data_IF_241844382568
#
_entry.id   IF_241844382568
#
_cell.length_a   1.000
_cell.length_b   1.000
_cell.length_c   1.000
_cell.angle_alpha   90.00
_cell.angle_beta   90.00
_cell.angle_gamma   90.00
#
_symmetry.space_group_name_H-M   'P 1'
#
loop_
_entity.id
_entity.type
_entity.pdbx_description
1 polymer ?
#
# COMPACT_ATOMS: atom_id res chain seq x y z
N UNK A 1 -37.68 70.45 -14.64
CA UNK A 1 -38.14 69.68 -14.29
C UNK A 1 -37.59 67.99 -14.47
N UNK A 2 -35.74 68.36 -14.42
CA UNK A 2 -35.17 66.54 -15.20
C UNK A 2 -34.36 66.52 -14.42
N UNK A 3 -33.80 67.53 -13.09
CA UNK A 3 -32.26 66.85 -12.73
C UNK A 3 -32.64 65.86 -11.56
N UNK A 4 -33.85 65.94 -10.91
CA UNK A 4 -33.71 64.81 -9.77
C UNK A 4 -34.04 63.55 -10.34
N UNK A 5 -34.82 63.46 -11.29
CA UNK A 5 -34.95 62.11 -12.04
C UNK A 5 -33.63 61.28 -12.57
N UNK A 6 -32.57 62.12 -13.29
CA UNK A 6 -31.54 61.34 -13.43
C UNK A 6 -30.55 60.98 -12.43
N UNK A 7 -30.97 61.66 -11.07
CA UNK A 7 -29.81 61.31 -10.30
C UNK A 7 -30.07 60.12 -9.78
N UNK A 8 -31.45 59.78 -9.62
CA UNK A 8 -32.15 58.39 -9.10
C UNK A 8 -32.25 57.40 -9.85
N UNK A 9 -32.11 57.24 -11.10
CA UNK A 9 -32.15 56.13 -11.90
C UNK A 9 -30.29 56.00 -12.07
N UNK A 10 -30.01 56.95 -12.23
CA UNK A 10 -28.42 56.74 -11.76
C UNK A 10 -27.81 56.06 -10.50
N UNK A 11 -28.46 56.49 -9.72
CA UNK A 11 -28.05 55.63 -8.46
C UNK A 11 -28.68 54.45 -8.10
N UNK A 12 -29.47 53.95 -8.96
CA UNK A 12 -30.42 52.74 -9.23
C UNK A 12 -29.24 51.85 -9.99
N UNK A 13 -28.93 52.20 -11.21
CA UNK A 13 -28.00 51.41 -11.63
C UNK A 13 -26.92 50.74 -11.23
N UNK A 14 -26.33 52.25 -10.41
CA UNK A 14 -24.88 51.77 -9.79
C UNK A 14 -25.29 50.82 -8.52
N UNK A 15 -26.55 50.33 -8.03
CA UNK A 15 -26.59 49.30 -6.85
C UNK A 15 -26.81 48.01 -7.62
N UNK A 16 -27.46 48.41 -9.25
CA UNK A 16 -28.21 47.04 -9.74
C UNK A 16 -26.16 46.23 -10.22
N UNK A 17 -25.39 47.09 -10.56
CA UNK A 17 -24.33 47.04 -11.30
C UNK A 17 -23.26 46.40 -10.19
N UNK A 18 -23.30 46.83 -8.61
CA UNK A 18 -22.70 46.61 -7.56
C UNK A 18 -23.04 45.29 -7.23
N UNK A 19 -24.47 44.53 -7.02
CA UNK A 19 -25.19 43.85 -6.90
C UNK A 19 -24.55 42.76 -7.85
N UNK A 20 -24.79 42.77 -8.82
CA UNK A 20 -24.14 41.71 -9.90
C UNK A 20 -22.64 41.39 -10.11
N UNK A 21 -21.46 42.45 -9.52
CA UNK A 21 -20.38 41.83 -9.11
C UNK A 21 -19.97 40.97 -8.17
N UNK A 22 -20.85 41.56 -6.96
CA UNK A 22 -20.86 40.73 -5.76
C UNK A 22 -21.43 39.10 -6.06
N UNK A 23 -22.71 39.37 -6.70
CA UNK A 23 -23.13 37.90 -6.87
C UNK A 23 -22.00 36.76 -8.20
N UNK A 24 -21.06 37.92 -8.85
CA UNK A 24 -20.31 37.02 -10.04
C UNK A 24 -18.99 36.74 -8.98
N UNK A 25 -18.76 37.61 -8.45
CA UNK A 25 -17.40 37.25 -7.08
C UNK A 25 -17.56 35.78 -6.28
N UNK A 26 -19.14 36.09 -5.51
CA UNK A 26 -19.47 34.68 -5.01
C UNK A 26 -19.39 33.71 -5.73
N UNK A 27 -19.64 33.29 -7.10
CA UNK A 27 -19.58 32.40 -8.15
C UNK A 27 -18.14 32.04 -8.18
N UNK A 28 -17.75 33.05 -8.18
CA UNK A 28 -16.21 32.63 -8.75
C UNK A 28 -15.33 31.68 -7.60
N UNK A 29 -15.48 32.35 -6.28
CA UNK A 29 -14.92 31.61 -5.06
C UNK A 29 -15.74 30.23 -4.44
N UNK A 30 -16.78 30.19 -4.90
CA UNK A 30 -17.63 28.79 -4.95
C UNK A 30 -16.86 27.97 -6.16
N UNK A 31 -16.61 28.62 -6.95
CA UNK A 31 -15.98 27.30 -8.04
C UNK A 31 -14.41 26.97 -7.85
N UNK A 32 -14.23 28.15 -7.45
CA UNK A 32 -13.08 27.87 -6.60
C UNK A 32 -12.20 26.90 -5.82
N UNK A 33 -13.60 27.01 -4.70
CA UNK A 33 -13.82 26.20 -3.68
C UNK A 33 -13.83 24.56 -4.06
N UNK A 34 -14.60 24.64 -5.13
CA UNK A 34 -15.64 23.20 -5.57
C UNK A 34 -13.71 22.42 -6.42
N UNK A 35 -12.89 23.63 -7.38
CA UNK A 35 -11.58 23.01 -7.80
C UNK A 35 -11.10 22.43 -6.85
N UNK A 36 -11.08 23.26 -5.56
CA UNK A 36 -9.64 22.99 -4.75
C UNK A 36 -10.33 21.25 -3.35
N UNK A 37 -11.76 21.15 -3.43
CA UNK A 37 -12.05 20.27 -2.95
C UNK A 37 -12.09 18.89 -3.99
N UNK A 38 -12.34 19.18 -5.36
CA UNK A 38 -11.65 18.11 -6.21
C UNK A 38 -10.40 17.81 -6.35
N UNK A 39 -9.35 18.65 -6.63
CA UNK A 39 -8.19 18.82 -6.12
C UNK A 39 -7.40 17.91 -5.50
N UNK A 40 -8.19 18.54 -4.15
CA UNK A 40 -7.42 17.38 -2.29
C UNK A 40 -7.96 16.23 -2.78
N UNK A 41 -9.29 16.02 -3.05
CA UNK A 41 -9.78 14.49 -2.83
C UNK A 41 -9.01 13.82 -4.16
N UNK A 42 -8.37 14.12 -5.52
CA UNK A 42 -7.66 13.52 -6.58
C UNK A 42 -6.13 13.49 -6.02
N UNK A 43 -5.88 14.43 -4.81
CA UNK A 43 -4.50 14.03 -4.56
C UNK A 43 -4.53 12.85 -3.18
N UNK A 44 -5.14 13.11 -2.68
CA UNK A 44 -5.68 12.32 -1.25
C UNK A 44 -5.36 10.58 -2.16
N UNK A 45 -6.06 10.42 -3.06
CA UNK A 45 -6.72 8.68 -4.00
C UNK A 45 -5.34 9.02 -4.28
N UNK A 46 -5.02 9.63 -5.34
CA UNK A 46 -3.06 9.51 -6.12
C UNK A 46 -2.00 8.74 -5.06
N UNK A 47 -3.03 9.92 -3.43
CA UNK A 47 -1.15 9.46 -2.72
C UNK A 47 -1.33 7.93 -1.77
N UNK A 48 -2.70 7.34 -1.60
CA UNK A 48 -2.91 6.26 -1.22
C UNK A 48 -1.74 5.15 -1.32
N UNK A 49 -1.49 4.22 -0.87
CA UNK A 49 -0.92 2.87 -1.19
C UNK A 49 -1.13 1.79 -1.74
N UNK A 50 -0.90 1.54 -3.28
CA UNK A 50 -1.47 0.70 -4.17
C UNK A 50 -0.42 -0.04 -4.43
N UNK A 51 -0.99 -1.40 -4.48
CA UNK A 51 -0.32 -2.94 -4.21
C UNK A 51 -1.08 -3.18 -5.79
N UNK A 52 -0.03 -4.23 -6.82
CA UNK A 52 -0.12 -4.49 -8.22
C UNK A 52 0.11 -6.40 -7.71
N UNK A 53 -0.31 -7.29 -7.86
CA UNK A 53 0.01 -8.61 -8.23
C UNK A 53 -0.32 -8.68 -9.55
N UNK A 54 1.09 -9.19 -10.25
CA UNK A 54 0.60 -9.62 -12.10
C UNK A 54 -0.16 -8.30 -12.31
N UNK A 55 0.22 -7.30 -12.34
CA UNK A 55 -0.35 -6.08 -13.49
C UNK A 55 -1.65 -5.52 -12.27
N UNK A 56 -2.49 -6.22 -11.78
CA UNK A 56 -3.68 -6.57 -11.13
C UNK A 56 -3.74 -5.55 -9.77
N UNK A 57 -4.63 -4.60 -9.46
CA UNK A 57 -4.86 -3.79 -8.20
C UNK A 57 -5.19 -5.00 -6.91
N UNK A 58 -4.84 -5.39 -6.13
CA UNK A 58 -5.11 -5.88 -5.15
C UNK A 58 -4.77 -5.59 -3.87
N UNK A 59 -6.14 -5.11 -3.24
CA UNK A 59 -6.81 -4.08 -1.83
C UNK A 59 -6.53 -5.07 -0.68
N UNK A 60 -6.47 -6.74 -0.79
CA UNK A 60 -6.44 -7.31 0.19
C UNK A 60 -4.89 -7.46 0.61
N UNK A 61 -3.93 -7.75 -0.25
CA UNK A 61 -2.42 -7.65 -0.23
C UNK A 61 -1.92 -6.41 0.55
N UNK A 62 -2.70 -4.98 -0.06
CA UNK A 62 -2.46 -3.75 0.57
C UNK A 62 -2.50 -3.89 2.20
N UNK A 63 -3.46 -4.06 2.51
CA UNK A 63 -4.24 -3.83 4.03
C UNK A 63 -3.36 -4.84 4.63
N UNK A 64 -2.67 -5.94 4.37
CA UNK A 64 -1.64 -6.40 5.49
C UNK A 64 -0.55 -6.26 5.29
N UNK A 65 -0.04 -5.25 4.62
CA UNK A 65 1.56 -4.95 4.20
C UNK A 65 1.99 -4.04 5.19
N UNK A 66 2.81 -4.01 5.77
CA UNK A 66 3.38 -2.95 6.77
C UNK A 66 4.77 -2.18 6.08
N UNK A 67 4.57 -0.66 5.90
CA UNK A 67 5.98 -0.30 5.67
C UNK A 67 6.38 0.76 6.64
N UNK A 68 7.75 0.41 7.35
CA UNK A 68 8.41 1.62 8.14
C UNK A 68 8.83 2.94 7.52
N UNK A 69 9.43 3.58 8.20
CA UNK A 69 9.50 4.85 8.63
C UNK A 69 10.47 5.03 7.53
N UNK A 70 11.96 3.96 7.38
CA UNK A 70 12.91 4.06 6.78
C UNK A 70 12.97 3.56 5.52
N UNK A 71 10.61 3.20 4.72
CA UNK A 71 11.06 2.84 3.83
C UNK A 71 11.28 0.76 3.40
N UNK A 72 10.65 0.48 4.37
CA UNK A 72 11.00 -1.39 4.40
C UNK A 72 9.91 -1.84 4.68
N UNK A 73 10.08 -2.46 3.17
CA UNK A 73 8.08 -3.35 3.40
C UNK A 73 8.19 -4.37 4.24
N UNK A 74 7.62 -4.79 4.69
CA UNK A 74 6.94 -5.95 5.47
C UNK A 74 6.19 -6.49 4.49
N UNK A 75 5.95 -7.74 4.43
CA UNK A 75 4.91 -8.74 3.83
C UNK A 75 4.72 -9.80 4.79
N UNK A 76 3.23 -10.17 4.60
CA UNK A 76 2.82 -11.14 5.39
C UNK A 76 2.97 -12.60 4.87
N UNK A 77 3.70 -13.39 5.86
CA UNK A 77 4.39 -14.63 4.96
C UNK A 77 3.29 -15.93 4.38
N UNK A 78 2.47 -15.96 5.41
CA UNK A 78 1.38 -17.02 4.98
C UNK A 78 0.48 -16.23 3.31
N UNK A 79 0.33 -15.13 3.19
CA UNK A 79 -0.79 -14.80 2.54
C UNK A 79 -0.37 -14.56 1.25
N UNK A 80 1.38 -14.23 1.37
CA UNK A 80 2.06 -14.15 0.09
C UNK A 80 2.41 -15.73 -0.82
N UNK A 81 2.57 -16.60 0.36
CA UNK A 81 2.75 -18.27 0.19
C UNK A 81 1.46 -18.83 -0.17
N UNK A 82 0.13 -18.24 0.05
CA UNK A 82 -1.19 -18.54 -0.09
C UNK A 82 -1.48 -17.93 -1.93
N UNK A 83 -0.76 -16.79 -1.46
CA UNK A 83 -1.79 -16.12 -3.43
C UNK A 83 -0.77 -16.54 -4.08
N UNK A 84 0.77 -17.32 -4.40
CA UNK A 84 1.48 -18.21 -4.63
C UNK A 84 1.06 -19.40 -4.69
N UNK A 85 0.07 -19.96 -4.25
CA UNK A 85 -0.49 -21.08 -4.49
C UNK A 85 0.27 -22.62 -3.64
N UNK A 86 1.55 -21.68 -2.62
CA UNK A 86 2.17 -22.34 -1.58
C UNK A 86 1.19 -22.91 -0.72
N UNK A 87 1.80 -23.85 -0.40
CA UNK A 87 1.30 -24.39 1.37
C UNK A 87 1.77 -23.89 2.13
N UNK A 88 0.97 -23.84 3.67
CA UNK A 88 1.93 -22.53 4.71
C UNK A 88 1.36 -23.05 6.27
N UNK A 89 2.26 -23.32 7.02
CA UNK A 89 1.74 -23.70 8.44
C UNK A 89 2.84 -23.13 9.24
N UNK A 90 2.70 -23.02 10.47
CA UNK A 90 3.00 -22.65 11.18
C UNK A 90 3.67 -24.25 12.41
N UNK A 91 4.79 -23.77 13.01
CA UNK A 91 5.20 -24.72 14.51
C UNK A 91 6.72 -25.49 13.57
N UNK A 92 6.89 -26.65 13.90
CA UNK A 92 8.36 -27.64 13.53
C UNK A 92 7.54 -28.06 12.10
N UNK A 93 8.82 -28.64 11.42
CA UNK A 93 8.84 -29.00 10.14
C UNK A 93 7.76 -30.50 9.97
N UNK A 94 6.97 -30.47 9.50
CA UNK A 94 6.12 -31.95 9.56
C UNK A 94 4.82 -31.60 10.52
N UNK A 95 5.01 -30.73 11.82
CA UNK A 95 4.09 -30.64 13.22
C UNK A 95 3.48 -29.69 12.95
N UNK A 96 2.16 -29.24 12.72
CA UNK A 96 1.61 -28.09 12.44
C UNK A 96 1.28 -27.84 13.81
N UNK A 97 1.16 -26.29 14.05
CA UNK A 97 0.67 -25.85 15.68
C UNK A 97 0.55 -24.20 15.24
N UNK A 98 -0.15 -24.05 16.61
CA UNK A 98 -0.64 -22.46 16.40
C UNK A 98 0.60 -21.59 17.47
N UNK A 99 1.54 -22.03 17.50
CA UNK A 99 2.32 -21.16 17.64
C UNK A 99 3.47 -20.70 16.32
N UNK A 100 3.50 -19.23 16.95
CA UNK A 100 3.83 -18.48 15.92
C UNK A 100 5.94 -18.33 15.94
N UNK A 101 6.62 -19.04 16.80
CA UNK A 101 7.93 -19.25 16.61
C UNK A 101 8.45 -19.56 15.28
N UNK A 102 7.78 -20.22 14.13
CA UNK A 102 8.38 -20.48 12.97
C UNK A 102 7.55 -20.85 11.87
N UNK A 103 7.48 -20.29 10.76
CA UNK A 103 6.29 -20.57 9.71
C UNK A 103 7.08 -21.45 7.89
N UNK A 104 6.73 -22.18 8.02
CA UNK A 104 6.96 -22.87 7.11
C UNK A 104 5.81 -22.67 5.82
N UNK A 105 6.91 -22.42 4.80
CA UNK A 105 5.90 -22.28 3.11
C UNK A 105 6.87 -23.57 2.02
N UNK A 106 5.89 -23.97 1.66
CA UNK A 106 6.20 -25.48 0.75
C UNK A 106 5.74 -25.40 -0.69
N UNK A 107 6.13 -25.48 -1.84
CA UNK A 107 5.98 -25.71 -2.89
C UNK A 107 6.19 -26.99 -3.35
N UNK A 108 5.92 -27.35 -4.65
CA UNK A 108 6.30 -28.66 -5.47
C UNK A 108 8.10 -29.10 -5.23
N UNK A 109 8.60 -28.34 -5.29
CA UNK A 109 10.26 -28.56 -5.19
C UNK A 109 11.25 -27.72 -4.10
N UNK A 110 10.84 -27.26 -3.22
CA UNK A 110 11.16 -26.41 -2.21
C UNK A 110 10.17 -26.56 -1.16
N UNK A 111 10.94 -26.19 0.23
CA UNK A 111 10.70 -25.44 1.17
C UNK A 111 11.34 -24.56 1.73
N UNK A 112 10.72 -23.10 2.25
CA UNK A 112 11.44 -22.52 3.12
C UNK A 112 10.73 -22.49 4.69
N UNK A 113 11.63 -21.99 5.61
CA UNK A 113 11.45 -21.93 6.73
C UNK A 113 11.86 -20.40 7.23
N UNK A 114 10.88 -19.55 7.71
CA UNK A 114 10.91 -18.70 8.45
C UNK A 114 11.02 -18.47 10.01
N UNK A 115 12.26 -18.13 10.86
CA UNK A 115 12.10 -18.41 12.08
C UNK A 115 11.88 -17.10 13.00
N UNK A 116 10.97 -16.52 13.88
CA UNK A 116 10.84 -15.02 14.57
C UNK A 116 12.08 -14.62 14.92
N UNK A 117 12.42 -13.41 15.03
CA UNK A 117 13.75 -12.60 15.54
C UNK A 117 14.59 -13.41 14.10
N UNK A 118 15.06 -14.00 13.70
CA UNK A 118 15.79 -14.66 12.84
C UNK A 118 15.75 -13.87 11.36
N UNK A 119 17.20 -13.39 10.84
CA UNK A 119 17.24 -12.66 9.79
C UNK A 119 17.85 -13.71 8.67
N UNK A 120 17.78 -15.12 8.92
CA UNK A 120 18.51 -16.28 8.31
C UNK A 120 16.99 -17.39 8.15
N UNK A 121 16.97 -17.38 6.95
CA UNK A 121 15.97 -18.28 6.18
C UNK A 121 16.66 -18.99 5.22
N UNK A 122 16.06 -20.33 6.22
CA UNK A 122 16.68 -21.65 5.93
C UNK A 122 15.60 -22.29 4.31
N UNK A 123 15.98 -22.84 3.11
CA UNK A 123 15.32 -23.10 2.46
C UNK A 123 15.97 -24.72 1.69
N UNK A 124 15.30 -25.57 1.39
CA UNK A 124 15.59 -26.82 0.82
C UNK A 124 15.01 -27.27 -0.51
N UNK A 125 15.65 -27.78 -1.03
CA UNK A 125 15.74 -28.34 -2.34
C UNK A 125 15.27 -30.23 -2.36
N UNK A 126 13.30 -29.96 -2.61
CA UNK A 126 12.98 -31.28 -2.74
C UNK A 126 13.17 -32.18 -3.50
N UNK A 127 13.76 -31.92 -4.64
CA UNK A 127 14.06 -32.28 -6.16
C UNK A 127 15.21 -33.30 -6.11
N UNK A 128 16.30 -33.09 -5.33
CA UNK A 128 17.28 -33.34 -5.09
C UNK A 128 17.44 -35.17 -3.85
N UNK A 129 18.11 -36.10 -4.05
CA UNK A 129 18.12 -37.06 -3.26
C UNK A 129 18.90 -36.94 -2.25
N UNK A 130 20.10 -35.95 -2.16
CA UNK A 130 20.69 -35.76 -0.99
C UNK A 130 19.83 -34.12 -0.33
N UNK A 131 20.44 -34.14 0.99
CA UNK A 131 20.00 -32.94 1.86
C UNK A 131 20.87 -31.70 1.42
N UNK A 132 19.85 -30.96 0.23
CA UNK A 132 20.18 -29.84 -0.53
C UNK A 132 19.68 -28.34 0.18
N UNK A 133 20.31 -28.14 1.38
CA UNK A 133 20.07 -26.96 1.90
C UNK A 133 21.00 -25.90 1.80
N UNK A 134 20.20 -24.86 1.75
CA UNK A 134 21.22 -23.30 1.93
C UNK A 134 20.12 -22.37 2.62
N UNK A 135 21.11 -21.21 3.00
CA UNK A 135 20.61 -19.98 3.90
C UNK A 135 20.59 -18.71 2.91
N UNK A 136 19.50 -18.28 3.01
CA UNK A 136 19.61 -16.90 3.20
C UNK A 136 19.50 -15.68 3.65
N UNK A 137 20.21 -14.68 3.59
CA UNK A 137 20.09 -14.07 5.12
C UNK A 137 19.24 -12.28 4.43
N UNK A 138 18.28 -11.87 4.93
CA UNK A 138 17.63 -11.14 4.95
C UNK A 138 18.54 -9.43 6.01
N UNK A 139 18.43 -8.14 5.38
CA UNK A 139 18.65 -7.20 6.01
C UNK A 139 18.14 -7.22 7.70
N UNK A 140 16.85 -7.42 7.76
CA UNK A 140 16.02 -7.58 8.87
C UNK A 140 15.35 -8.51 8.88
N UNK A 141 15.02 -8.41 10.52
CA UNK A 141 14.62 -10.21 11.03
C UNK A 141 13.12 -10.40 10.49
N UNK A 142 12.87 -11.48 10.74
CA UNK A 142 11.41 -11.79 11.01
C UNK A 142 10.59 -11.39 12.12
N UNK A 143 9.53 -10.67 11.95
CA UNK A 143 8.49 -10.00 12.94
C UNK A 143 7.56 -10.33 13.26
N UNK A 144 6.49 -10.84 14.50
CA UNK A 144 5.28 -10.57 14.19
C UNK A 144 4.98 -9.83 14.45
N UNK A 145 3.19 -9.34 13.72
CA UNK A 145 2.68 -8.04 13.75
C UNK A 145 1.55 -8.65 13.51
N UNK A 146 1.07 -8.60 14.88
CA UNK A 146 -0.50 -8.76 15.22
C UNK A 146 -1.85 -9.92 15.00
N UNK A 147 -0.66 -11.15 15.56
CA UNK A 147 -0.12 -12.32 15.39
C UNK A 147 0.09 -12.80 14.25
N UNK A 148 0.59 -12.44 13.21
CA UNK A 148 0.89 -13.13 11.47
C UNK A 148 2.67 -12.49 11.62
N UNK A 149 3.76 -13.20 11.18
CA UNK A 149 4.82 -13.24 10.97
C UNK A 149 5.53 -12.74 9.59
N UNK A 150 5.82 -11.97 9.45
CA UNK A 150 6.41 -10.76 8.39
C UNK A 150 7.67 -11.25 8.20
N UNK A 151 7.68 -10.98 6.64
CA UNK A 151 9.15 -10.96 6.47
C UNK A 151 9.51 -9.65 5.60
N UNK A 152 10.62 -9.07 5.61
CA UNK A 152 11.29 -7.98 4.70
C UNK A 152 10.60 -8.61 3.20
N UNK A 153 10.43 -7.33 2.12
CA UNK A 153 10.04 -7.71 0.92
C UNK A 153 11.64 -8.49 -0.01
N UNK A 154 12.12 -7.92 0.68
CA UNK A 154 13.60 -8.54 0.58
C UNK A 154 13.98 -10.21 0.00
N UNK A 155 13.47 -10.17 1.57
CA UNK A 155 13.63 -11.82 1.83
C UNK A 155 12.86 -12.95 1.40
N UNK A 156 11.31 -12.06 1.05
CA UNK A 156 9.87 -13.18 0.54
C UNK A 156 10.68 -13.27 -1.02
N UNK A 157 11.19 -12.06 -1.35
CA UNK A 157 11.97 -12.10 -3.32
C UNK A 157 12.36 -13.28 -3.22
N UNK A 158 13.50 -13.91 -1.79
CA UNK A 158 15.04 -14.50 -2.19
C UNK A 158 13.61 -15.81 -2.06
N UNK A 159 13.11 -16.00 -0.93
CA UNK A 159 12.50 -17.15 -0.44
C UNK A 159 11.41 -17.99 -1.38
N UNK A 160 10.48 -16.52 -2.79
CA UNK A 160 9.34 -16.97 -3.72
C UNK A 160 10.15 -17.17 -4.69
N UNK A 161 11.22 -16.83 -5.09
CA UNK A 161 11.91 -16.48 -6.29
C UNK A 161 10.57 -15.29 -6.61
N UNK A 162 10.00 -14.59 -6.21
CA UNK A 162 9.19 -13.38 -6.67
C UNK A 162 10.18 -12.08 -6.90
N UNK A 163 9.85 -10.89 -7.35
CA UNK A 163 9.98 -9.26 -7.14
C UNK A 163 9.54 -8.20 -6.79
N UNK A 164 9.82 -7.83 -5.39
CA UNK A 164 8.82 -6.64 -5.36
C UNK A 164 9.48 -5.14 -5.15
N UNK A 165 8.57 -4.22 -6.10
CA UNK A 165 8.81 -2.90 -6.96
C UNK A 165 8.36 -1.73 -6.14
N UNK A 166 9.12 -1.26 -5.23
CA UNK A 166 8.50 -0.27 -4.55
C UNK A 166 8.75 1.42 -5.17
N UNK A 167 7.94 1.44 -5.72
CA UNK A 167 7.54 3.32 -6.33
C UNK A 167 7.62 3.76 -5.26
N UNK A 168 8.12 4.45 -4.59
CA UNK A 168 8.22 5.25 -3.62
C UNK A 168 7.17 7.24 -4.10
N UNK A 169 7.43 7.47 -5.34
CA UNK A 169 6.93 8.43 -5.53
C UNK A 169 5.53 8.57 -6.09
N UNK A 170 5.45 7.22 -6.63
CA UNK A 170 3.62 6.73 -7.07
C UNK A 170 3.23 6.20 -5.95
N UNK A 171 3.49 5.45 -4.71
CA UNK A 171 3.44 5.37 -3.52
C UNK A 171 2.56 3.86 -4.03
N UNK A 172 3.37 2.91 -4.78
CA UNK A 172 2.91 1.77 -5.20
C UNK A 172 4.06 0.56 -5.18
N UNK A 173 3.24 -0.71 -5.04
CA UNK A 173 4.25 -1.72 -4.96
C UNK A 173 3.74 -3.01 -6.28
N UNK A 174 4.79 -3.34 -7.06
CA UNK A 174 4.57 -4.12 -8.22
C UNK A 174 4.83 -5.38 -7.77
#
# INVERSE_FOLDING_TARGET
MNIIEEGFQNKEEKKKKTSMTIILVAIVLVFCMIIGIISYLAYIKNSELKVFLNGQANEKVKDLLVIEDNGTVYVPIKEIASYLGYESYNGEYGNKSEELSKCYVESESEIANFSLGSNKIYKLDLTKESENYWYMYSKDPIKAINGVLYATSEAAEKAFDISFDYDKDKNRIY
#
